data_IF_146552690935
#
_entry.id   IF_146552690935
#
_cell.length_a   1.000
_cell.length_b   1.000
_cell.length_c   1.000
_cell.angle_alpha   90.00
_cell.angle_beta   90.00
_cell.angle_gamma   90.00
#
_symmetry.space_group_name_H-M   'P 1'
#
loop_
_entity.id
_entity.type
_entity.pdbx_description
1 polymer ?
#
# COMPACT_ATOMS: atom_id res chain seq x y z
N UNK A 1 -38.62 -24.96 6.22
CA UNK A 1 -37.77 -24.33 5.23
C UNK A 1 -37.29 -23.21 6.09
N UNK A 2 -36.37 -23.27 7.14
CA UNK A 2 -35.85 -21.74 8.02
C UNK A 2 -34.34 -21.73 7.54
N UNK A 3 -33.49 -22.53 6.74
CA UNK A 3 -32.02 -22.49 6.88
C UNK A 3 -31.51 -21.41 5.57
N UNK A 4 -32.28 -20.73 4.62
CA UNK A 4 -31.98 -19.87 3.80
C UNK A 4 -31.56 -18.40 4.16
N UNK A 5 -32.39 -18.35 5.12
CA UNK A 5 -32.45 -16.54 6.11
C UNK A 5 -31.42 -16.57 6.99
N UNK A 6 -30.95 -17.73 7.37
CA UNK A 6 -29.59 -18.47 8.47
C UNK A 6 -28.24 -18.00 8.12
N UNK A 7 -28.29 -18.51 6.74
CA UNK A 7 -27.37 -18.12 5.19
C UNK A 7 -26.81 -17.19 5.45
N UNK A 8 -27.70 -15.74 4.73
CA UNK A 8 -27.68 -14.60 4.29
C UNK A 8 -26.81 -14.11 5.29
N UNK A 9 -27.85 -13.98 6.37
CA UNK A 9 -27.21 -12.92 7.41
C UNK A 9 -25.33 -13.59 7.92
N UNK A 10 -25.04 -14.95 7.97
CA UNK A 10 -23.97 -14.90 7.84
C UNK A 10 -23.12 -14.30 7.52
N UNK A 11 -23.37 -14.51 5.99
CA UNK A 11 -22.45 -13.87 4.75
C UNK A 11 -22.32 -12.24 5.05
N UNK A 12 -23.66 -11.62 5.00
CA UNK A 12 -23.04 -10.21 5.96
C UNK A 12 -22.42 -9.65 6.86
N UNK A 13 -22.37 -10.85 7.46
CA UNK A 13 -21.19 -10.44 8.32
C UNK A 13 -19.67 -10.60 8.84
N UNK A 14 -19.30 -11.29 7.53
CA UNK A 14 -17.64 -11.40 6.98
C UNK A 14 -17.39 -10.50 6.18
N UNK A 15 -16.99 -8.86 6.78
CA UNK A 15 -16.02 -7.96 6.02
C UNK A 15 -14.59 -8.43 5.89
N UNK A 16 -14.29 -9.12 4.28
CA UNK A 16 -13.26 -9.83 4.01
C UNK A 16 -11.77 -8.43 4.26
N UNK A 17 -12.43 -7.35 4.50
CA UNK A 17 -11.33 -5.81 4.75
C UNK A 17 -11.10 -6.15 6.74
N UNK A 18 -12.13 -6.94 7.04
CA UNK A 18 -11.77 -6.50 8.57
C UNK A 18 -10.49 -7.38 9.62
N UNK A 19 -9.92 -7.82 8.35
CA UNK A 19 -8.50 -7.98 9.06
C UNK A 19 -7.58 -7.32 8.89
N UNK A 20 -7.55 -6.69 7.65
CA UNK A 20 -6.46 -5.61 7.02
C UNK A 20 -6.41 -4.59 8.32
N UNK A 21 -7.57 -4.10 8.63
CA UNK A 21 -7.58 -2.65 9.51
C UNK A 21 -7.14 -2.92 11.11
N UNK A 22 -6.53 -4.29 11.70
CA UNK A 22 -6.03 -4.58 12.42
C UNK A 22 -4.96 -4.98 12.14
N UNK A 23 -4.00 -4.54 11.40
CA UNK A 23 -2.62 -4.66 10.69
C UNK A 23 -1.88 -3.64 11.08
N UNK A 24 -1.57 -2.75 12.22
CA UNK A 24 -0.63 -2.02 12.08
C UNK A 24 -0.64 -0.71 12.44
N UNK A 25 -1.62 0.06 12.94
CA UNK A 25 -2.00 1.69 13.39
C UNK A 25 -1.49 1.85 14.58
N UNK A 26 -1.07 0.91 15.95
CA UNK A 26 -1.00 1.11 17.18
C UNK A 26 0.59 1.80 17.28
N UNK A 27 1.13 2.00 16.51
CA UNK A 27 2.07 3.15 17.65
C UNK A 27 2.02 4.35 16.97
N UNK A 28 1.47 5.01 18.45
CA UNK A 28 1.27 6.85 17.95
C UNK A 28 2.63 7.26 17.81
N UNK A 29 1.81 8.22 16.70
CA UNK A 29 2.18 9.12 15.90
C UNK A 29 4.45 9.33 15.20
N UNK A 30 4.31 8.36 14.44
CA UNK A 30 5.38 8.30 13.71
C UNK A 30 5.50 7.90 12.26
N UNK A 31 4.39 8.23 11.60
CA UNK A 31 4.31 8.31 10.21
C UNK A 31 5.54 9.05 9.45
N UNK A 32 6.63 9.42 9.83
CA UNK A 32 7.70 9.97 9.23
C UNK A 32 8.81 9.06 8.56
N UNK A 33 9.07 7.73 9.34
CA UNK A 33 9.79 6.88 9.40
C UNK A 33 9.51 6.11 8.44
N UNK A 34 8.23 5.68 7.41
CA UNK A 34 8.04 4.54 6.32
C UNK A 34 8.58 5.15 5.48
N UNK A 35 9.36 4.67 4.50
CA UNK A 35 9.28 5.11 3.18
C UNK A 35 8.34 4.34 2.48
N UNK A 36 7.50 4.63 2.04
CA UNK A 36 6.65 4.19 1.22
C UNK A 36 6.83 4.34 -0.54
N UNK A 37 6.89 3.46 -0.84
CA UNK A 37 6.85 2.68 -2.33
C UNK A 37 5.55 1.97 -2.47
N UNK A 38 5.33 2.99 -4.18
CA UNK A 38 3.79 3.09 -4.46
C UNK A 38 3.96 2.74 -5.69
N UNK A 39 3.33 1.73 -6.27
CA UNK A 39 3.53 1.31 -8.31
C UNK A 39 1.99 1.71 -8.76
N UNK A 40 2.11 2.96 -9.60
CA UNK A 40 1.12 3.14 -10.17
C UNK A 40 0.68 2.77 -11.59
N UNK A 41 -0.07 1.73 -12.32
CA UNK A 41 -0.19 1.48 -13.83
C UNK A 41 -0.48 2.74 -14.52
N UNK A 42 0.22 3.48 -15.62
CA UNK A 42 -0.23 4.19 -16.29
C UNK A 42 -0.79 3.75 -17.59
N UNK A 43 -0.47 3.83 -18.71
CA UNK A 43 -0.96 2.90 -19.83
C UNK A 43 -0.38 1.57 -20.15
N UNK A 44 -0.94 0.32 -20.45
CA UNK A 44 -0.75 -0.44 -20.98
C UNK A 44 0.15 -1.35 -19.93
N UNK A 45 1.09 -2.24 -20.24
CA UNK A 45 2.73 -2.03 -19.58
C UNK A 45 3.65 -1.19 -18.79
N UNK A 46 2.99 0.33 -19.13
CA UNK A 46 4.11 1.18 -18.56
C UNK A 46 3.16 1.09 -17.36
N UNK A 47 4.44 1.65 -15.75
CA UNK A 47 4.15 1.28 -14.51
C UNK A 47 5.02 2.96 -14.18
N UNK A 48 4.39 3.79 -13.18
CA UNK A 48 5.30 4.20 -12.57
C UNK A 48 5.09 4.08 -10.95
N UNK A 49 6.36 4.27 -10.55
CA UNK A 49 6.83 4.04 -9.13
C UNK A 49 7.14 4.92 -8.42
N UNK A 50 6.06 5.28 -7.70
CA UNK A 50 6.20 6.79 -6.63
C UNK A 50 7.01 6.01 -5.17
N UNK A 51 8.38 6.71 -4.93
CA UNK A 51 8.34 6.60 -3.65
C UNK A 51 8.59 8.13 -2.44
N UNK A 52 7.68 7.44 -1.22
CA UNK A 52 7.52 8.96 -0.55
C UNK A 52 8.23 8.63 1.00
N UNK A 53 8.80 9.05 1.74
CA UNK A 53 9.40 9.36 2.67
C UNK A 53 10.70 9.19 2.71
N UNK A 54 11.29 9.73 1.59
CA UNK A 54 12.91 9.67 1.70
C UNK A 54 12.91 11.09 2.49
N UNK A 55 14.12 10.79 3.76
CA UNK A 55 14.39 12.38 3.97
C UNK A 55 15.28 13.56 3.30
N UNK A 56 15.09 14.48 3.29
CA UNK A 56 15.86 15.54 2.94
C UNK A 56 16.90 15.63 2.46
N UNK A 57 17.75 14.78 3.64
CA UNK A 57 18.94 14.91 3.47
C UNK A 57 19.88 13.97 2.70
N UNK A 58 18.57 13.52 1.50
CA UNK A 58 19.43 12.54 0.23
C UNK A 58 19.45 13.42 -0.46
N UNK A 59 20.64 13.42 -1.53
CA UNK A 59 20.22 14.19 -2.76
C UNK A 59 19.75 12.87 -4.08
N UNK A 60 18.48 13.44 -3.85
CA UNK A 60 17.11 12.81 -4.91
C UNK A 60 18.04 12.57 -6.36
N UNK A 61 18.57 13.95 -6.73
CA UNK A 61 19.00 13.67 -7.96
C UNK A 61 20.51 12.69 -8.14
N UNK A 62 20.85 12.17 -7.43
CA UNK A 62 22.17 11.34 -7.15
C UNK A 62 21.32 9.77 -7.49
N UNK A 63 20.19 9.63 -6.42
CA UNK A 63 19.32 8.39 -6.33
C UNK A 63 18.38 8.41 -7.93
N UNK A 64 18.33 9.08 -8.39
CA UNK A 64 17.41 8.89 -9.72
C UNK A 64 18.48 8.70 -10.83
N UNK A 65 20.04 9.11 -10.65
CA UNK A 65 21.10 8.75 -11.95
C UNK A 65 21.28 7.41 -11.06
N UNK A 66 21.29 6.80 -9.99
CA UNK A 66 21.87 5.61 -9.93
C UNK A 66 20.82 4.87 -10.11
N UNK A 67 19.49 4.93 -10.31
CA UNK A 67 18.11 3.64 -10.47
C UNK A 67 18.42 4.24 -11.89
N UNK A 68 18.28 5.08 -12.65
CA UNK A 68 18.36 4.82 -14.22
C UNK A 68 19.25 4.14 -14.78
N UNK A 69 20.77 3.81 -14.30
CA UNK A 69 21.63 3.02 -14.65
C UNK A 69 22.03 1.62 -14.33
N UNK A 70 20.78 0.90 -12.92
CA UNK A 70 20.31 0.18 -12.91
C UNK A 70 19.29 -0.98 -13.59
N UNK A 71 18.62 0.41 -13.95
CA UNK A 71 16.99 -0.15 -14.50
C UNK A 71 17.37 -0.49 -16.14
N UNK A 72 18.19 0.59 -16.98
CA UNK A 72 18.77 0.39 -18.28
C UNK A 72 19.85 -0.36 -18.83
#
# INVERSE_FOLDING_TARGET
MPQTLLTLLVYLSKDPFADATKGDDRLPAGTEDYIHIRIQQRNGRKTLTTVQGIADDYDKKKLVKAFKKVVI
#
